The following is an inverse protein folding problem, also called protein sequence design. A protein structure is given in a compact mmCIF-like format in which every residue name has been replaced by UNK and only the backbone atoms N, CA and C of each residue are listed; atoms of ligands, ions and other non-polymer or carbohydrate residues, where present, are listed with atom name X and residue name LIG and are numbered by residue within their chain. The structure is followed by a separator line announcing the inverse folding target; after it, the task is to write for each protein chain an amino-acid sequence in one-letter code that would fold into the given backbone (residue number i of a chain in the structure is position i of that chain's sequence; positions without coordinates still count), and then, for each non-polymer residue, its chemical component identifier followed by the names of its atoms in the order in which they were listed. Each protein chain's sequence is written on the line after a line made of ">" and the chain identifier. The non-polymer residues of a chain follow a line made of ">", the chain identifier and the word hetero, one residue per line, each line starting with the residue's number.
data_IF_886083697765
#
_entry.id   IF_886083697765
#
_cell.length_a   1.000
_cell.length_b   1.000
_cell.length_c   1.000
_cell.angle_alpha   90.00
_cell.angle_beta   90.00
_cell.angle_gamma   90.00
#
_symmetry.space_group_name_H-M   'P 1'
#
loop_
_entity.id
_entity.type
_entity.pdbx_description
1 polymer ?
#
# COMPACT_ATOMS: atom_id res chain seq x y z
N UNK A 1 -36.41 -30.48 11.29
CA UNK A 1 -34.91 -30.20 11.62
C UNK A 1 -34.92 -30.19 9.81
N UNK A 2 -35.04 -30.10 9.20
CA UNK A 2 -34.22 -29.71 7.26
C UNK A 2 -34.72 -28.19 7.28
N UNK A 3 -35.32 -27.68 7.73
CA UNK A 3 -35.54 -25.63 7.40
C UNK A 3 -34.53 -25.21 8.49
N UNK A 4 -33.96 -25.39 9.60
CA UNK A 4 -32.91 -24.75 10.45
C UNK A 4 -31.54 -25.20 9.77
N UNK A 5 -30.96 -26.25 9.16
CA UNK A 5 -29.93 -26.35 8.34
C UNK A 5 -29.89 -25.81 7.07
N UNK A 6 -30.94 -25.28 6.78
CA UNK A 6 -30.94 -24.62 5.39
C UNK A 6 -30.69 -22.67 5.91
N UNK A 7 -31.34 -22.43 6.80
CA UNK A 7 -31.33 -21.20 7.46
C UNK A 7 -29.92 -21.01 7.83
N UNK A 8 -29.15 -21.96 8.95
CA UNK A 8 -28.25 -22.12 9.02
C UNK A 8 -26.66 -22.03 7.90
N UNK A 9 -27.39 -22.77 6.47
CA UNK A 9 -26.21 -22.73 6.04
C UNK A 9 -26.24 -21.18 5.00
N UNK A 10 -27.49 -20.97 4.43
CA UNK A 10 -28.00 -19.41 4.48
C UNK A 10 -27.08 -18.39 5.02
N UNK A 11 -27.70 -18.16 6.84
CA UNK A 11 -26.65 -17.26 7.46
C UNK A 11 -24.93 -17.99 7.09
N UNK A 12 -24.56 -18.84 7.07
CA UNK A 12 -22.83 -18.92 6.96
C UNK A 12 -22.30 -18.37 5.72
N UNK A 13 -23.16 -19.00 4.43
CA UNK A 13 -23.01 -18.52 2.98
C UNK A 13 -22.93 -16.43 3.22
N UNK A 14 -24.12 -16.06 3.81
CA UNK A 14 -23.94 -14.57 4.33
C UNK A 14 -22.82 -13.90 4.65
N UNK A 15 -22.63 -14.67 5.93
CA UNK A 15 -21.16 -14.32 6.54
C UNK A 15 -20.22 -14.77 5.42
N UNK A 16 -20.14 -14.82 4.79
CA UNK A 16 -18.99 -15.71 4.06
C UNK A 16 -19.06 -14.21 2.89
N UNK A 17 -19.38 -14.13 2.36
CA UNK A 17 -19.74 -12.72 1.34
C UNK A 17 -19.28 -11.73 1.96
N UNK A 18 -19.96 -11.26 3.29
CA UNK A 18 -19.20 -9.84 3.83
C UNK A 18 -18.20 -10.14 4.15
N UNK A 19 -17.76 -11.29 4.77
CA UNK A 19 -16.27 -11.29 5.47
C UNK A 19 -15.18 -11.50 4.01
N UNK A 20 -15.59 -11.69 2.52
CA UNK A 20 -14.52 -11.16 1.58
C UNK A 20 -15.11 -10.04 1.34
N UNK A 21 -16.23 -9.41 0.94
CA UNK A 21 -16.40 -7.84 0.79
C UNK A 21 -15.97 -7.09 1.73
N UNK A 22 -15.42 -7.03 3.08
CA UNK A 22 -14.86 -6.17 3.99
C UNK A 22 -13.01 -6.26 3.54
N UNK A 23 -12.87 -7.88 3.57
CA UNK A 23 -11.78 -8.07 3.24
C UNK A 23 -10.97 -7.01 2.17
N UNK A 24 -12.42 -7.41 0.88
CA UNK A 24 -11.35 -6.63 -0.73
C UNK A 24 -11.29 -5.21 -0.62
N UNK A 25 -12.59 -4.67 0.18
CA UNK A 25 -12.75 -3.31 0.42
C UNK A 25 -11.56 -2.47 1.06
N UNK A 26 -11.18 -3.25 2.31
CA UNK A 26 -9.64 -2.65 3.15
C UNK A 26 -8.78 -2.86 2.62
N UNK A 27 -8.43 -4.18 1.93
CA UNK A 27 -7.48 -4.26 1.19
C UNK A 27 -7.61 -2.96 0.12
N UNK A 28 -8.47 -2.98 -1.30
CA UNK A 28 -8.53 -1.80 -1.59
C UNK A 28 -8.25 -0.26 -1.63
N UNK A 29 -8.64 -0.33 -0.30
CA UNK A 29 -8.46 1.19 0.42
C UNK A 29 -7.05 1.56 1.03
N UNK A 30 -6.13 0.48 0.85
CA UNK A 30 -4.42 0.91 1.42
C UNK A 30 -4.05 1.61 0.49
N UNK A 31 -3.14 2.34 1.09
CA UNK A 31 -2.45 3.64 0.25
C UNK A 31 -0.99 2.71 -0.40
N UNK A 32 -0.58 2.63 -1.72
CA UNK A 32 -0.14 1.97 -2.26
C UNK A 32 1.28 3.20 -2.85
N UNK A 33 2.56 2.96 -2.62
CA UNK A 33 3.48 3.92 -3.15
C UNK A 33 3.64 3.50 -4.88
N UNK A 34 2.71 5.05 -5.66
CA UNK A 34 2.38 4.42 -7.04
C UNK A 34 4.20 4.70 -7.68
N UNK A 35 4.71 3.77 -8.45
CA UNK A 35 6.45 3.37 -8.87
C UNK A 35 6.94 4.43 -9.96
N UNK A 36 5.91 5.24 -10.93
CA UNK A 36 6.50 6.50 -11.60
C UNK A 36 7.44 7.18 -11.29
N UNK A 37 7.46 8.06 -9.76
CA UNK A 37 8.08 8.63 -8.85
C UNK A 37 9.57 8.41 -8.74
N UNK A 38 10.52 8.41 -9.94
CA UNK A 38 12.09 8.30 -9.90
C UNK A 38 12.32 9.34 -9.12
N UNK A 39 12.85 9.26 -7.82
CA UNK A 39 13.74 10.33 -6.95
C UNK A 39 15.44 9.52 -7.00
N UNK A 40 15.94 10.81 -7.91
CA UNK A 40 17.55 10.43 -8.00
C UNK A 40 18.03 10.88 -6.71
N UNK A 41 19.06 10.09 -6.10
CA UNK A 41 19.87 10.94 -4.95
C UNK A 41 21.21 10.50 -5.24
N UNK A 42 21.98 11.96 -5.01
CA UNK A 42 23.23 11.99 -5.55
C UNK A 42 24.24 12.02 -3.69
N UNK A 43 25.40 11.62 -3.85
CA UNK A 43 26.12 12.02 -2.77
C UNK A 43 25.37 10.97 -1.37
N UNK A 44 25.16 9.56 -1.47
CA UNK A 44 24.60 8.85 -0.45
C UNK A 44 25.84 8.06 0.66
N UNK A 45 26.72 8.92 0.12
CA UNK A 45 27.73 9.08 1.32
C UNK A 45 29.41 9.57 0.89
N UNK A 46 30.18 10.12 1.67
CA UNK A 46 31.02 10.70 1.90
C UNK A 46 32.55 9.89 1.99
N UNK A 47 33.27 10.75 0.94
CA UNK A 47 34.61 10.26 0.66
C UNK A 47 35.55 9.96 1.71
N UNK A 48 35.76 7.84 2.18
CA UNK A 48 36.24 7.69 3.42
C UNK A 48 35.56 6.99 4.49
N UNK A 49 34.09 7.58 3.62
CA UNK A 49 32.83 6.68 4.93
C UNK A 49 32.38 5.24 4.87
N UNK A 50 32.13 4.37 5.42
CA UNK A 50 31.88 3.52 4.84
C UNK A 50 30.68 3.26 3.92
N UNK A 51 29.89 2.58 2.92
CA UNK A 51 28.56 2.42 2.33
C UNK A 51 27.76 2.48 3.48
N UNK A 52 26.63 3.01 3.14
CA UNK A 52 25.48 2.95 3.72
C UNK A 52 24.80 1.58 4.14
N UNK A 53 24.34 1.09 5.16
CA UNK A 53 23.73 -0.36 5.19
C UNK A 53 22.03 0.04 4.66
N UNK A 54 21.92 -1.14 4.39
CA UNK A 54 20.28 -1.43 3.51
C UNK A 54 19.25 -0.51 4.38
N UNK A 55 19.50 -1.05 5.59
CA UNK A 55 18.43 0.41 6.31
C UNK A 55 18.28 1.90 6.17
N UNK A 56 19.67 2.48 6.31
CA UNK A 56 20.25 3.63 6.27
C UNK A 56 19.70 4.06 4.53
N UNK A 57 19.81 3.11 3.70
CA UNK A 57 19.11 3.74 2.30
C UNK A 57 17.99 3.30 2.45
N UNK A 58 17.24 2.66 2.87
CA UNK A 58 15.69 2.49 2.52
C UNK A 58 14.82 4.04 3.43
N UNK A 59 16.40 4.34 4.86
CA UNK A 59 15.50 5.35 5.44
C UNK A 59 15.93 6.55 4.14
N UNK A 60 16.59 6.74 3.62
CA UNK A 60 17.42 8.04 2.76
C UNK A 60 16.34 7.81 1.82
N UNK A 61 15.96 7.05 1.05
CA UNK A 61 14.76 7.04 -0.13
C UNK A 61 13.60 7.02 0.98
N UNK A 62 13.16 6.95 1.71
CA UNK A 62 11.74 6.86 2.23
C UNK A 62 12.15 8.59 2.39
N UNK A 63 12.46 9.46 3.16
CA UNK A 63 12.87 10.89 3.55
C UNK A 63 12.57 11.65 2.27
N UNK A 64 13.39 11.18 0.99
CA UNK A 64 13.57 11.90 -0.29
C UNK A 64 12.16 11.35 -1.02
N UNK A 65 11.28 10.31 -1.19
CA UNK A 65 10.16 10.69 -1.80
C UNK A 65 9.48 11.35 -0.74
N UNK A 66 9.41 11.09 0.71
CA UNK A 66 8.27 12.46 1.28
C UNK A 66 8.61 13.91 0.69
N UNK A 67 9.86 14.29 0.82
CA UNK A 67 10.10 15.46 -0.17
C UNK A 67 9.80 15.77 -1.40
N UNK A 68 9.84 14.54 -1.97
CA UNK A 68 9.70 15.26 -3.66
C UNK A 68 7.94 15.30 -3.29
N UNK A 69 7.36 14.38 -2.57
CA UNK A 69 5.57 14.92 -2.49
C UNK A 69 5.87 16.25 -1.85
N UNK A 70 5.84 16.07 -0.72
CA UNK A 70 6.08 17.64 0.13
C UNK A 70 5.72 18.70 -0.99
N UNK A 71 7.09 18.57 -2.02
CA UNK A 71 7.55 19.55 -3.31
C UNK A 71 6.68 19.56 -5.11
N UNK A 72 4.89 18.55 -4.77
CA UNK A 72 4.74 18.10 -5.36
C UNK A 72 5.47 17.52 -6.82
N UNK A 73 6.39 16.92 -6.92
CA UNK A 73 7.20 16.46 -7.75
C UNK A 73 6.83 15.05 -8.01
N UNK A 74 6.34 14.38 -6.91
CA UNK A 74 5.46 13.29 -6.67
C UNK A 74 4.14 13.14 -6.30
N UNK A 75 3.55 11.83 -6.60
CA UNK A 75 2.28 11.84 -6.15
C UNK A 75 1.89 11.11 -4.72
N UNK A 76 1.44 11.90 -4.04
CA UNK A 76 1.43 11.15 -2.63
C UNK A 76 0.33 9.64 -2.59
N UNK A 77 0.89 8.78 -1.83
CA UNK A 77 0.06 7.08 -1.90
C UNK A 77 -1.10 7.41 -1.66
N UNK A 78 -2.38 6.52 -3.42
CA UNK A 78 -3.16 6.93 -2.78
C UNK A 78 -3.92 5.71 -2.94
N UNK A 79 -5.21 5.47 -2.49
CA UNK A 79 -6.04 3.76 -2.98
C UNK A 79 -5.67 2.70 -3.88
N UNK A 80 -5.51 1.71 -3.85
CA UNK A 80 -5.18 0.62 -5.00
C UNK A 80 -6.46 0.86 -6.39
N UNK A 81 -7.61 1.36 -5.18
CA UNK A 81 -9.24 0.68 -6.55
C UNK A 81 -8.58 2.55 -7.23
N UNK A 82 -8.20 3.35 -7.24
CA UNK A 82 -8.00 4.56 -7.87
C UNK A 82 -7.56 4.49 -9.53
N UNK A 83 -6.40 3.49 -9.42
CA UNK A 83 -5.77 2.99 -10.61
C UNK A 83 -7.05 2.29 -11.15
N UNK A 84 -8.92 1.99 -10.82
CA UNK A 84 -9.36 1.32 -11.65
C UNK A 84 -10.02 2.05 -12.48
N UNK A 85 -10.59 3.21 -11.98
CA UNK A 85 -11.38 4.24 -12.80
C UNK A 85 -10.55 5.27 -13.47
N UNK A 86 -9.13 5.38 -13.10
CA UNK A 86 -8.00 6.65 -14.34
C UNK A 86 -8.53 5.48 -15.69
#
# INVERSE_FOLDING_TARGET
>A
MPRDRRRSLLALASLAVILVGVSFVFWATRPVPHGECLVAYSRVSGVGSPPPTADELEEIARRGYEEAIADGRCEPPWPRWRGWVD
#
